data_IF_606958755512
#
_entry.id   IF_606958755512
#
_cell.length_a   1.000
_cell.length_b   1.000
_cell.length_c   1.000
_cell.angle_alpha   90.00
_cell.angle_beta   90.00
_cell.angle_gamma   90.00
#
_symmetry.space_group_name_H-M   'P 1'
#
loop_
_entity.id
_entity.type
_entity.pdbx_description
1 polymer ?
#
# COMPACT_ATOMS: atom_id res chain seq x y z
N UNK A 1 45.00 -11.76 -31.33
CA UNK A 1 43.95 -11.68 -31.65
C UNK A 1 43.16 -12.59 -30.45
N UNK A 2 43.37 -13.71 -29.79
CA UNK A 2 42.44 -14.28 -28.38
C UNK A 2 42.41 -14.01 -27.40
N UNK A 3 43.19 -12.72 -26.98
CA UNK A 3 43.44 -11.75 -25.77
C UNK A 3 42.39 -10.95 -25.94
N UNK A 4 42.18 -10.13 -27.29
CA UNK A 4 41.28 -9.09 -27.17
C UNK A 4 39.54 -9.78 -27.52
N UNK A 5 38.99 -11.11 -28.00
CA UNK A 5 37.98 -11.83 -27.51
C UNK A 5 37.85 -11.91 -26.11
N UNK A 6 38.48 -12.36 -25.23
CA UNK A 6 39.23 -12.82 -23.77
C UNK A 6 38.22 -11.31 -22.99
N UNK A 7 39.16 -10.02 -23.34
CA UNK A 7 38.80 -8.95 -22.75
C UNK A 7 37.32 -8.18 -23.80
N UNK A 8 36.72 -8.76 -24.47
CA UNK A 8 35.46 -8.41 -25.14
C UNK A 8 34.55 -9.23 -24.24
N UNK A 9 34.21 -10.54 -23.86
CA UNK A 9 33.84 -11.13 -23.15
C UNK A 9 33.73 -11.11 -21.91
N UNK A 10 35.19 -10.61 -21.24
CA UNK A 10 34.96 -9.99 -19.39
C UNK A 10 34.06 -8.62 -19.62
N UNK A 11 34.20 -7.69 -20.54
CA UNK A 11 33.49 -6.47 -20.97
C UNK A 11 32.05 -6.92 -20.43
N UNK A 12 31.88 -7.78 -21.63
CA UNK A 12 30.20 -7.35 -21.70
C UNK A 12 29.81 -8.52 -20.21
N UNK A 13 30.39 -9.29 -19.95
CA UNK A 13 30.33 -10.00 -18.94
C UNK A 13 30.06 -8.85 -17.50
N UNK A 14 30.76 -8.23 -17.37
CA UNK A 14 31.48 -6.72 -16.47
C UNK A 14 29.77 -6.05 -16.78
N UNK A 15 29.24 -5.54 -17.97
CA UNK A 15 28.27 -4.89 -17.99
C UNK A 15 27.00 -5.67 -17.56
N UNK A 16 27.06 -6.67 -17.72
CA UNK A 16 25.66 -7.63 -17.05
C UNK A 16 25.56 -7.70 -15.80
N UNK A 17 26.83 -7.11 -14.96
CA UNK A 17 27.06 -7.36 -13.26
C UNK A 17 26.83 -5.85 -12.85
N UNK A 18 26.95 -4.67 -13.36
CA UNK A 18 26.68 -3.11 -13.30
C UNK A 18 25.78 -2.79 -12.94
N UNK A 19 24.19 -3.55 -13.99
CA UNK A 19 23.30 -2.64 -14.17
C UNK A 19 22.22 -3.34 -13.43
N UNK A 20 22.20 -4.41 -12.40
CA UNK A 20 21.01 -4.91 -12.07
C UNK A 20 21.50 -4.33 -10.43
N UNK A 21 20.28 -3.63 -9.88
CA UNK A 21 19.74 -3.52 -8.82
C UNK A 21 19.45 -4.56 -8.06
N UNK A 22 19.63 -4.57 -6.84
CA UNK A 22 19.17 -5.99 -5.89
C UNK A 22 17.97 -5.50 -5.24
N UNK A 23 17.27 -6.55 -4.64
CA UNK A 23 15.89 -6.23 -4.13
C UNK A 23 16.42 -6.14 -2.85
N UNK A 24 17.31 -6.02 -2.16
CA UNK A 24 17.74 -5.48 -0.61
C UNK A 24 18.27 -3.95 -0.73
N UNK A 25 18.95 -3.64 -1.97
CA UNK A 25 19.10 -2.16 -2.20
C UNK A 25 17.87 -1.66 -2.21
N UNK A 26 16.63 -2.21 -2.96
CA UNK A 26 15.46 -1.48 -3.24
C UNK A 26 15.03 -0.82 -1.73
N UNK A 27 14.61 -2.22 -1.23
CA UNK A 27 14.42 -2.43 0.19
C UNK A 27 14.78 -1.63 1.56
N UNK A 28 15.98 -0.83 1.09
CA UNK A 28 16.78 -0.45 2.08
C UNK A 28 16.55 1.31 1.68
N UNK A 29 15.89 1.53 0.52
CA UNK A 29 15.40 2.89 0.04
C UNK A 29 13.88 2.99 0.77
N UNK A 30 13.29 1.94 0.89
CA UNK A 30 12.00 2.32 1.90
C UNK A 30 12.21 2.11 3.13
N UNK A 31 12.90 1.71 3.55
CA UNK A 31 12.80 1.70 5.33
C UNK A 31 13.41 3.32 5.30
N UNK A 32 13.54 3.77 5.06
CA UNK A 32 13.99 5.44 4.85
C UNK A 32 12.41 6.30 4.44
N UNK A 33 11.58 5.76 3.67
CA UNK A 33 10.45 6.06 3.35
C UNK A 33 9.20 6.35 4.59
N UNK A 34 8.44 7.21 4.63
CA UNK A 34 7.26 7.31 5.35
C UNK A 34 6.22 7.84 4.25
N UNK A 35 4.48 7.57 4.69
CA UNK A 35 3.65 7.90 4.54
C UNK A 35 2.50 8.19 4.93
N UNK A 36 1.37 9.08 5.06
CA UNK A 36 0.65 9.02 6.29
C UNK A 36 -0.84 8.17 5.27
N UNK A 37 -1.51 7.97 6.12
CA UNK A 37 -2.75 7.69 5.62
C UNK A 37 -4.06 8.63 6.01
N UNK A 38 -5.09 8.98 5.15
CA UNK A 38 -6.19 9.38 5.53
C UNK A 38 -7.11 8.82 5.23
N UNK A 39 -8.47 9.75 6.64
CA UNK A 39 -9.55 9.51 6.59
C UNK A 39 -10.75 10.59 6.33
N UNK A 40 -11.42 10.71 5.30
CA UNK A 40 -12.37 12.18 5.28
C UNK A 40 -13.22 11.19 5.22
N UNK A 41 -14.22 12.18 6.24
CA UNK A 41 -15.45 11.94 6.16
C UNK A 41 -16.94 12.09 5.20
N UNK A 42 -17.03 11.09 3.98
CA UNK A 42 -18.46 12.08 3.27
C UNK A 42 -19.74 11.43 3.36
N UNK A 43 -19.58 10.49 4.61
CA UNK A 43 -20.90 10.44 4.89
C UNK A 43 -22.14 11.09 5.51
N UNK A 44 -23.14 11.47 5.03
CA UNK A 44 -24.41 12.61 5.82
C UNK A 44 -23.67 12.34 7.23
N UNK A 45 -24.09 13.67 8.08
CA UNK A 45 -24.46 13.69 9.49
C UNK A 45 -25.32 13.09 9.64
N UNK A 46 -25.69 12.29 10.63
CA UNK A 46 -27.39 11.80 11.38
C UNK A 46 -27.71 12.38 12.35
N UNK A 47 -28.95 12.87 11.50
CA UNK A 47 -29.50 14.57 12.69
C UNK A 47 -30.74 13.60 13.49
N UNK A 48 -30.73 12.59 13.67
CA UNK A 48 -31.53 12.03 15.11
C UNK A 48 -30.58 12.35 16.20
N UNK A 49 -31.86 11.46 17.77
CA UNK A 49 -31.25 11.29 18.39
C UNK A 49 -30.13 10.16 18.76
N UNK A 50 -29.22 10.15 19.26
CA UNK A 50 -27.93 9.22 19.33
C UNK A 50 -28.71 8.39 21.09
N UNK A 51 -29.41 7.45 20.84
CA UNK A 51 -29.64 7.03 23.05
C UNK A 51 -28.50 5.87 22.64
N UNK A 52 -28.05 5.21 21.82
CA UNK A 52 -27.01 3.71 22.34
C UNK A 52 -26.15 3.95 22.37
N UNK A 53 -25.17 3.48 23.27
CA UNK A 53 -23.78 3.64 23.21
C UNK A 53 -22.87 2.13 22.72
N UNK A 54 -22.21 1.85 22.29
CA UNK A 54 -21.23 1.18 22.22
C UNK A 54 -20.11 1.14 21.83
N UNK A 55 -19.29 -0.06 22.97
CA UNK A 55 -17.80 -0.19 23.02
C UNK A 55 -17.59 -0.72 22.02
N UNK A 56 -15.68 -0.08 21.18
CA UNK A 56 -15.14 -0.75 20.42
C UNK A 56 -14.05 -1.39 21.26
N UNK A 57 -14.05 -2.94 21.33
CA UNK A 57 -13.19 -3.49 21.79
C UNK A 57 -11.60 -3.45 20.84
N UNK A 58 -10.67 -3.62 21.62
CA UNK A 58 -9.17 -3.33 21.53
C UNK A 58 -9.00 -3.55 19.76
N UNK A 59 -8.48 -3.29 18.98
CA UNK A 59 -7.83 -3.47 17.87
C UNK A 59 -6.38 -3.68 18.06
N UNK A 60 -5.56 -4.88 18.25
CA UNK A 60 -4.19 -4.75 18.61
C UNK A 60 -3.32 -5.53 17.14
N UNK A 61 -4.13 -5.93 16.21
CA UNK A 61 -3.00 -6.85 14.93
C UNK A 61 -3.38 -6.26 13.72
N UNK A 62 -2.76 -5.40 13.01
CA UNK A 62 -2.89 -4.86 12.12
C UNK A 62 -2.86 -5.92 10.80
N UNK A 63 -2.61 -7.34 10.63
CA UNK A 63 -1.67 -8.14 9.85
C UNK A 63 -1.23 -7.94 8.81
N UNK A 64 -0.52 -6.55 8.59
CA UNK A 64 0.37 -5.81 7.93
C UNK A 64 2.07 -6.82 8.30
N UNK A 65 2.67 -6.77 7.23
CA UNK A 65 4.13 -6.65 7.38
C UNK A 65 4.69 -6.15 8.08
N UNK A 66 5.74 -6.23 9.02
CA UNK A 66 6.53 -4.85 10.23
C UNK A 66 7.34 -4.27 8.97
N UNK A 67 7.96 -4.44 7.94
CA UNK A 67 8.70 -4.17 7.31
C UNK A 67 8.14 -4.26 5.82
N UNK A 68 8.50 -3.25 4.85
CA UNK A 68 7.92 -3.17 3.68
C UNK A 68 9.07 -4.03 2.80
N UNK A 69 8.15 -5.13 2.38
CA UNK A 69 8.89 -6.12 1.30
C UNK A 69 9.07 -5.64 -0.36
N UNK A 70 10.47 -5.81 -0.84
CA UNK A 70 10.81 -5.91 -2.36
C UNK A 70 10.75 -7.75 -2.62
N UNK A 71 10.39 -7.84 -3.75
CA UNK A 71 11.08 -8.91 -4.41
C UNK A 71 10.72 -8.65 -6.06
N UNK A 72 12.25 -8.57 -6.31
CA UNK A 72 12.70 -8.57 -7.69
C UNK A 72 11.55 -10.16 -8.50
N UNK A 73 10.52 -9.10 -9.46
CA UNK A 73 9.40 -9.78 -10.38
C UNK A 73 9.73 -10.23 -11.76
N UNK A 74 10.51 -9.38 -12.48
CA UNK A 74 10.91 -9.66 -13.94
C UNK A 74 12.65 -8.73 -13.90
N UNK A 75 13.05 -8.90 -15.05
CA UNK A 75 13.99 -8.56 -15.35
C UNK A 75 14.51 -9.09 -17.04
N UNK A 76 14.63 -7.40 -17.70
CA UNK A 76 15.00 -7.87 -18.92
C UNK A 76 16.26 -7.11 -19.41
N UNK A 77 17.21 -7.77 -20.14
CA UNK A 77 18.01 -7.23 -20.81
C UNK A 77 18.71 -7.34 -22.03
N UNK A 78 19.00 -6.26 -22.94
CA UNK A 78 19.06 -6.60 -24.21
C UNK A 78 20.34 -5.66 -24.48
N UNK A 79 21.42 -6.31 -24.70
CA UNK A 79 23.06 -5.93 -25.08
C UNK A 79 23.04 -6.12 -27.05
N UNK A 80 22.19 -4.68 -27.28
CA UNK A 80 23.07 -4.50 -28.45
C UNK A 80 24.21 -4.01 -29.36
N UNK A 81 25.16 -4.00 -30.19
CA UNK A 81 25.86 -3.48 -30.46
C UNK A 81 25.83 -1.81 -30.66
N UNK A 82 24.49 -1.32 -30.77
CA UNK A 82 24.17 0.02 -30.81
C UNK A 82 23.18 0.48 -30.32
N UNK A 83 22.59 -0.68 -28.92
CA UNK A 83 21.99 0.33 -28.28
C UNK A 83 21.61 -1.20 -26.70
N UNK A 84 21.92 -0.91 -25.67
CA UNK A 84 21.80 -1.58 -24.51
C UNK A 84 20.51 -0.79 -23.54
N UNK A 85 19.30 -1.84 -23.38
CA UNK A 85 18.44 -1.64 -22.67
C UNK A 85 18.24 -2.86 -21.62
N UNK A 86 18.24 -2.43 -20.44
CA UNK A 86 18.08 -2.80 -18.83
C UNK A 86 16.39 -2.80 -18.45
N UNK A 87 15.93 -3.85 -18.42
CA UNK A 87 14.20 -3.15 -17.31
C UNK A 87 14.41 -4.18 -16.52
N UNK A 88 13.65 -3.79 -15.29
CA UNK A 88 13.71 -4.71 -13.84
C UNK A 88 12.30 -3.61 -13.31
N UNK A 89 11.41 -4.97 -12.90
CA UNK A 89 10.27 -5.00 -12.39
C UNK A 89 10.67 -5.77 -10.80
N UNK A 90 10.25 -4.92 -9.96
CA UNK A 90 9.95 -4.84 -8.01
C UNK A 90 8.92 -5.01 -7.77
N UNK A 91 8.15 -6.19 -7.87
CA UNK A 91 7.03 -6.23 -6.71
C UNK A 91 7.11 -5.32 -4.71
N UNK A 92 6.59 -4.21 -4.52
CA UNK A 92 6.66 -4.05 -3.23
C UNK A 92 5.23 -4.47 -2.41
N UNK A 93 5.56 -4.92 -1.36
CA UNK A 93 4.72 -5.09 -0.38
C UNK A 93 4.65 -4.14 0.91
N UNK A 94 3.59 -3.42 1.35
CA UNK A 94 3.95 -1.92 2.60
C UNK A 94 4.17 -3.01 3.63
N UNK A 95 4.91 -2.01 4.33
CA UNK A 95 4.92 -2.58 6.15
C UNK A 95 4.70 -1.66 6.60
N UNK A 96 3.90 -1.78 7.87
CA UNK A 96 3.80 -0.88 8.66
C UNK A 96 5.16 0.01 9.62
N UNK A 97 5.69 -0.46 8.75
CA UNK A 97 7.39 0.82 8.79
C UNK A 97 7.55 1.65 8.46
N UNK A 98 6.79 1.36 7.68
CA UNK A 98 6.53 2.75 6.37
C UNK A 98 5.34 3.94 6.33
N UNK A 99 4.79 3.40 7.53
CA UNK A 99 3.24 4.34 8.27
C UNK A 99 4.08 5.50 9.01
N UNK A 100 3.35 6.64 9.10
CA UNK A 100 3.68 7.62 9.91
C UNK A 100 2.70 7.44 11.59
N UNK A 101 1.85 6.50 11.69
CA UNK A 101 1.15 6.40 12.41
C UNK A 101 0.63 4.77 12.54
N UNK A 102 0.30 4.01 13.21
CA UNK A 102 -0.13 2.93 13.47
C UNK A 102 -1.87 2.13 12.57
N UNK A 103 -1.25 1.44 12.09
CA UNK A 103 -2.72 1.32 11.48
C UNK A 103 -4.22 0.91 12.19
N UNK A 104 -3.25 0.09 13.26
CA UNK A 104 -4.64 -0.26 14.59
C UNK A 104 -5.53 0.86 15.29
N UNK A 105 -4.13 2.09 14.91
CA UNK A 105 -4.54 3.41 15.53
C UNK A 105 -5.50 4.12 14.74
N UNK A 106 -5.14 4.22 13.68
CA UNK A 106 -5.84 4.82 12.32
C UNK A 106 -7.22 4.24 11.72
N UNK A 107 -7.43 2.89 12.07
CA UNK A 107 -8.67 2.60 11.42
C UNK A 107 -9.44 2.43 12.78
N UNK A 108 -9.21 2.81 14.39
CA UNK A 108 -9.77 2.74 15.09
C UNK A 108 -10.71 4.49 15.30
N UNK A 109 -9.48 5.23 15.10
CA UNK A 109 -10.30 6.63 14.99
C UNK A 109 -10.47 6.94 13.56
N UNK A 110 -10.59 6.22 12.44
CA UNK A 110 -11.59 6.26 11.28
C UNK A 110 -12.78 5.59 12.10
N UNK A 111 -13.32 4.10 12.72
CA UNK A 111 -14.61 3.75 12.83
C UNK A 111 -15.38 4.86 14.06
N UNK A 112 -14.63 5.45 14.98
CA UNK A 112 -15.14 6.64 16.01
C UNK A 112 -15.31 7.83 14.79
N UNK A 113 -14.56 8.02 14.04
CA UNK A 113 -15.26 9.20 13.56
C UNK A 113 -16.54 9.40 12.14
N UNK A 114 -16.78 7.77 11.89
CA UNK A 114 -17.64 7.41 11.07
C UNK A 114 -18.38 7.01 12.06
N UNK A 115 -18.77 6.38 12.60
CA UNK A 115 -20.01 6.00 13.57
C UNK A 115 -20.55 7.23 14.01
N UNK A 116 -19.31 7.80 14.85
CA UNK A 116 -20.27 8.99 15.92
C UNK A 116 -21.08 9.82 14.79
N UNK A 117 -20.21 10.18 13.34
CA UNK A 117 -20.95 11.01 12.51
C UNK A 117 -22.31 10.56 11.76
N UNK A 118 -22.15 9.66 11.63
CA UNK A 118 -22.79 9.08 9.85
C UNK A 118 -24.05 8.03 10.86
N UNK A 119 -23.84 7.67 12.27
CA UNK A 119 -24.58 6.52 13.06
C UNK A 119 -26.23 7.10 14.01
N UNK A 120 -26.64 6.01 14.34
CA UNK A 120 -27.87 6.71 15.16
C UNK A 120 -27.16 5.66 16.63
N UNK A 121 -26.05 5.64 16.81
CA UNK A 121 -25.27 5.11 17.93
C UNK A 121 -23.78 6.38 18.20
N UNK A 122 -23.32 6.04 19.54
CA UNK A 122 -21.98 6.29 20.21
C UNK A 122 -21.32 5.04 19.84
N UNK A 123 -20.18 5.31 19.35
CA UNK A 123 -19.06 4.46 19.34
C UNK A 123 -17.93 5.20 20.17
N UNK A 124 -17.81 4.24 21.14
CA UNK A 124 -16.09 4.82 22.69
C UNK A 124 -15.32 3.98 22.26
N UNK A 125 -14.25 4.18 22.48
CA UNK A 125 -13.02 3.58 22.19
C UNK A 125 -12.99 3.07 23.90
N UNK A 126 -13.14 1.87 24.60
CA UNK A 126 -12.87 1.35 25.87
C UNK A 126 -11.18 0.88 25.91
N UNK A 127 -10.53 2.02 26.45
CA UNK A 127 -9.49 1.62 26.83
C UNK A 127 -9.76 0.47 28.25
N UNK A 128 -10.19 -0.68 28.27
CA UNK A 128 -10.02 -1.31 29.26
C UNK A 128 -10.90 -1.92 30.70
N UNK A 129 -12.30 -1.44 29.87
CA UNK A 129 -13.07 -1.87 31.10
C UNK A 129 -14.24 -2.93 31.17
N UNK A 130 -14.77 -3.30 32.36
CA UNK A 130 -15.69 -4.49 32.70
C UNK A 130 -16.72 -3.97 31.92
N UNK A 131 -17.36 -4.28 30.26
CA UNK A 131 -18.71 -3.86 29.67
C UNK A 131 -19.89 -4.71 31.13
N UNK A 132 -20.97 -4.03 31.07
CA UNK A 132 -21.94 -4.54 31.49
C UNK A 132 -22.62 -5.77 30.91
N UNK A 133 -23.80 -6.37 31.31
CA UNK A 133 -23.90 -7.69 30.39
C UNK A 133 -25.49 -6.58 29.19
N UNK A 134 -25.43 -5.51 29.73
CA UNK A 134 -26.51 -4.57 29.31
C UNK A 134 -25.61 -3.66 27.88
N UNK A 135 -24.37 -3.98 27.98
CA UNK A 135 -23.51 -2.95 26.66
C UNK A 135 -23.35 -3.62 25.42
N UNK A 136 -23.55 -2.65 24.37
CA UNK A 136 -23.09 -3.23 23.20
C UNK A 136 -21.35 -3.44 23.00
N UNK A 137 -20.78 -4.15 22.69
CA UNK A 137 -19.70 -4.60 22.05
C UNK A 137 -19.32 -4.51 20.96
N UNK A 138 -18.57 -3.67 20.02
CA UNK A 138 -18.33 -4.16 18.73
C UNK A 138 -16.64 -4.75 18.77
N UNK A 139 -16.77 -6.33 18.31
CA UNK A 139 -15.31 -5.94 18.22
C UNK A 139 -15.26 -6.54 16.74
N UNK A 140 -13.68 -6.06 16.22
CA UNK A 140 -13.13 -5.75 14.77
C UNK A 140 -11.85 -6.51 15.16
N UNK A 141 -11.68 -7.78 14.20
CA UNK A 141 -10.63 -8.63 14.24
C UNK A 141 -9.98 -7.95 12.68
N UNK A 142 -8.81 -7.85 12.09
CA UNK A 142 -8.05 -7.73 11.08
C UNK A 142 -8.18 -8.65 10.58
N UNK A 143 -8.32 -9.61 9.37
CA UNK A 143 -8.19 -10.89 8.96
C UNK A 143 -7.19 -10.75 7.81
N UNK A 144 -7.18 -9.71 7.15
CA UNK A 144 -6.32 -9.78 5.74
C UNK A 144 -5.92 -8.29 6.08
N UNK A 145 -4.89 -8.02 6.04
CA UNK A 145 -4.51 -6.69 5.54
C UNK A 145 -2.92 -6.40 4.46
N UNK A 146 -3.47 -6.41 3.56
CA UNK A 146 -2.23 -6.67 2.42
C UNK A 146 -2.49 -5.60 1.08
N UNK A 147 -1.29 -4.49 1.20
CA UNK A 147 -1.20 -3.26 -0.08
C UNK A 147 -0.07 -3.77 -0.43
N UNK A 148 -0.25 -3.93 -1.85
CA UNK A 148 1.15 -3.94 -2.83
C UNK A 148 0.77 -2.72 -4.09
N UNK A 149 2.26 -3.24 -4.72
CA UNK A 149 2.49 -2.17 -5.67
C UNK A 149 3.69 -2.50 -6.52
N UNK A 150 4.16 -2.07 -7.40
CA UNK A 150 5.34 -2.00 -8.39
C UNK A 150 6.21 -1.10 -8.82
N UNK A 151 7.26 -0.91 -8.58
CA UNK A 151 8.33 0.02 -9.82
C UNK A 151 9.14 -0.84 -10.48
N UNK A 152 9.23 -0.14 -11.56
CA UNK A 152 9.99 -0.59 -12.75
C UNK A 152 11.03 0.32 -12.87
N UNK A 153 11.87 -0.43 -13.12
CA UNK A 153 13.57 0.26 -13.47
C UNK A 153 13.77 0.45 -14.82
N UNK A 154 13.82 1.23 -16.03
CA UNK A 154 14.35 1.02 -17.38
C UNK A 154 15.40 2.18 -17.20
N UNK A 155 16.79 1.55 -18.18
CA UNK A 155 18.01 1.80 -18.21
C UNK A 155 18.23 1.54 -19.66
N UNK A 156 19.01 2.76 -20.46
CA UNK A 156 19.84 2.09 -21.51
C UNK A 156 20.49 3.25 -22.05
N UNK A 157 21.63 2.88 -23.17
CA UNK A 157 22.65 3.80 -23.64
C UNK A 157 22.44 3.44 -25.15
N UNK A 158 22.31 4.41 -26.03
CA UNK A 158 22.58 4.57 -27.53
C UNK A 158 23.29 5.24 -27.91
N UNK A 159 24.17 4.59 -28.84
CA UNK A 159 25.27 5.25 -29.95
C UNK A 159 25.15 5.24 -31.41
N UNK A 160 24.72 6.91 -31.49
CA UNK A 160 24.55 6.72 -33.28
C UNK A 160 25.91 7.17 -33.40
N UNK A 161 26.42 6.17 -34.43
CA UNK A 161 27.35 6.32 -35.23
C UNK A 161 27.35 7.56 -36.52
N UNK A 162 27.95 9.00 -36.20
CA UNK A 162 28.17 10.63 -37.19
C UNK A 162 29.14 9.49 -38.19
N UNK A 163 28.77 9.55 -39.66
CA UNK A 163 29.32 9.53 -40.57
C UNK A 163 30.63 10.04 -40.43
N UNK A 164 32.05 10.22 -41.68
CA UNK A 164 32.75 11.04 -41.60
C UNK A 164 32.80 12.32 -41.53
N UNK A 165 31.72 13.25 -41.54
CA UNK A 165 31.82 14.06 -41.84
C UNK A 165 30.92 15.30 -40.35
N UNK A 166 30.35 13.79 -39.56
CA UNK A 166 29.34 14.03 -38.31
C UNK A 166 29.43 13.97 -36.87
N UNK A 167 29.31 14.68 -36.13
CA UNK A 167 29.68 14.03 -34.39
C UNK A 167 28.99 12.55 -34.16
N UNK A 168 29.64 12.23 -33.99
CA UNK A 168 28.51 10.50 -33.07
C UNK A 168 28.59 10.78 -32.05
N UNK A 169 27.20 10.52 -31.81
CA UNK A 169 26.41 10.41 -30.21
C UNK A 169 25.88 9.69 -29.27
N UNK A 170 26.33 9.75 -28.20
CA UNK A 170 25.73 8.95 -27.33
C UNK A 170 25.19 9.28 -26.59
N UNK A 171 23.84 8.72 -25.72
CA UNK A 171 22.56 9.38 -25.21
C UNK A 171 22.24 7.88 -24.16
N UNK A 172 21.91 8.14 -22.86
CA UNK A 172 21.77 7.51 -21.64
C UNK A 172 19.71 7.92 -21.95
N UNK A 173 19.27 7.08 -21.10
CA UNK A 173 17.97 6.97 -21.15
C UNK A 173 17.97 6.29 -19.85
N UNK A 174 17.10 6.91 -18.76
CA UNK A 174 16.63 6.48 -17.46
C UNK A 174 15.23 6.88 -17.22
N UNK A 175 14.57 5.74 -16.75
CA UNK A 175 13.21 6.00 -16.46
C UNK A 175 12.82 5.02 -15.37
N UNK A 176 12.51 5.60 -14.19
CA UNK A 176 11.80 4.99 -12.98
C UNK A 176 10.09 5.19 -13.41
N UNK A 177 9.89 3.89 -12.64
CA UNK A 177 7.87 4.42 -12.60
C UNK A 177 7.25 3.53 -11.37
N UNK A 178 6.38 4.27 -10.87
CA UNK A 178 5.57 3.64 -9.77
C UNK A 178 4.34 3.01 -10.40
N UNK A 179 3.98 1.75 -10.28
CA UNK A 179 2.59 1.03 -10.84
C UNK A 179 1.55 1.34 -10.24
N UNK A 180 0.63 0.58 -10.42
CA UNK A 180 -0.62 0.97 -9.71
C UNK A 180 -0.84 0.10 -8.61
N UNK A 181 -1.54 0.75 -7.27
CA UNK A 181 -1.13 0.26 -6.24
C UNK A 181 -2.50 -0.79 -5.88
N UNK A 182 -2.67 -1.88 -5.30
CA UNK A 182 -3.89 -2.68 -4.93
C UNK A 182 -3.73 -2.59 -3.36
N UNK A 183 -4.72 -2.64 -3.03
CA UNK A 183 -5.30 -3.25 -1.60
C UNK A 183 -6.27 -4.30 -0.99
N UNK A 184 -6.07 -4.97 -0.71
CA UNK A 184 -6.94 -6.56 0.43
C UNK A 184 -7.21 -6.72 1.99
N UNK A 185 -8.05 -5.76 1.65
CA UNK A 185 -8.48 -5.83 2.90
C UNK A 185 -9.68 -6.50 3.52
N UNK A 186 -10.03 -7.50 4.98
CA UNK A 186 -10.54 -8.51 5.20
C UNK A 186 -11.16 -8.50 6.64
N UNK A 187 -11.93 -7.82 7.29
CA UNK A 187 -12.04 -7.75 8.87
C UNK A 187 -13.58 -8.63 9.23
N UNK A 188 -13.21 -9.38 10.11
CA UNK A 188 -14.26 -9.72 10.96
C UNK A 188 -14.98 -9.04 11.92
N UNK A 189 -16.14 -8.69 11.84
CA UNK A 189 -16.30 -7.55 13.09
C UNK A 189 -17.87 -8.83 13.93
N UNK A 190 -17.87 -8.62 15.02
CA UNK A 190 -19.27 -9.05 15.40
C UNK A 190 -19.58 -8.21 16.81
N UNK A 191 -21.12 -8.09 17.11
CA UNK A 191 -21.40 -7.01 17.19
C UNK A 191 -22.18 -8.26 18.76
N UNK A 192 -21.56 -7.68 19.79
CA UNK A 192 -22.56 -8.53 21.06
C UNK A 192 -23.20 -7.60 22.18
N UNK A 193 -23.84 -8.44 22.84
CA UNK A 193 -24.78 -7.55 24.18
C UNK A 193 -24.65 -8.37 25.60
N UNK A 194 -23.73 -8.26 25.84
CA UNK A 194 -23.15 -9.20 27.00
C UNK A 194 -22.30 -10.75 26.25
N UNK A 195 -22.88 -11.57 26.65
CA UNK A 195 -22.23 -12.85 26.43
C UNK A 195 -23.17 -13.21 24.90
N UNK A 196 -24.09 -12.94 24.39
CA UNK A 196 -24.93 -12.92 23.23
C UNK A 196 -24.09 -12.31 21.80
N UNK A 197 -23.45 -13.04 20.68
CA UNK A 197 -23.32 -12.78 19.74
C UNK A 197 -24.89 -12.30 18.55
N UNK A 198 -24.68 -10.77 18.48
CA UNK A 198 -25.91 -10.52 17.65
C UNK A 198 -25.93 -10.60 16.60
N UNK A 199 -24.43 -10.37 15.91
CA UNK A 199 -24.25 -10.53 14.70
C UNK A 199 -22.83 -11.32 14.17
N UNK A 200 -22.46 -11.63 12.98
CA UNK A 200 -21.42 -11.61 12.84
C UNK A 200 -21.14 -11.52 11.01
N UNK A 201 -19.98 -10.97 10.80
CA UNK A 201 -20.02 -10.48 9.28
C UNK A 201 -18.29 -10.63 8.96
N UNK A 202 -18.15 -11.01 7.57
CA UNK A 202 -16.65 -11.03 7.22
C UNK A 202 -17.13 -9.52 5.95
N UNK A 203 -16.21 -8.97 6.26
CA UNK A 203 -16.23 -7.20 5.33
C UNK A 203 -14.95 -7.78 4.41
N UNK A 204 -15.21 -7.34 3.22
CA UNK A 204 -13.87 -7.79 2.29
C UNK A 204 -14.00 -6.81 1.22
N UNK A 205 -12.41 -6.09 0.98
CA UNK A 205 -12.55 -4.91 0.11
C UNK A 205 -11.32 -4.67 -0.70
N UNK A 206 -11.65 -5.19 -2.29
CA UNK A 206 -10.20 -5.09 -3.08
C UNK A 206 -10.19 -3.77 -3.67
N UNK A 207 -9.32 -2.99 -3.77
CA UNK A 207 -9.41 -1.81 -4.22
C UNK A 207 -7.83 -1.75 -4.88
N UNK A 208 -8.31 -1.35 -6.25
CA UNK A 208 -6.79 -0.67 -7.25
C UNK A 208 -7.00 0.65 -7.06
N UNK A 209 -5.66 1.27 -7.03
CA UNK A 209 -5.66 2.87 -7.53
C UNK A 209 -4.61 2.87 -8.73
N UNK A 210 -4.95 3.75 -9.36
CA UNK A 210 -4.38 4.29 -11.03
C UNK A 210 -3.03 5.16 -10.48
N UNK A 211 -2.28 5.68 -10.46
CA UNK A 211 -1.72 6.16 -10.23
C UNK A 211 -1.50 7.25 -11.80
N UNK A 212 -1.74 8.38 -11.73
CA UNK A 212 -1.60 9.70 -12.89
C UNK A 212 -0.36 10.24 -12.88
N UNK A 213 0.85 10.15 -13.91
CA UNK A 213 2.00 10.09 -14.79
C UNK A 213 2.88 9.84 -13.25
N UNK A 214 3.16 8.84 -13.67
CA UNK A 214 4.48 7.99 -13.08
C UNK A 214 6.07 7.68 -13.82
N UNK A 215 6.21 8.59 -14.00
CA UNK A 215 7.53 8.55 -14.75
C UNK A 215 8.52 9.47 -13.51
N UNK A 216 9.55 9.54 -13.48
CA UNK A 216 10.32 9.49 -12.82
C UNK A 216 12.19 9.53 -12.68
N UNK A 217 13.04 10.73 -12.70
CA UNK A 217 14.07 10.83 -12.82
C UNK A 217 15.27 9.85 -12.05
N UNK A 218 14.68 9.74 -10.63
CA UNK A 218 15.10 9.43 -9.35
C UNK A 218 14.67 8.09 -8.94
N UNK A 219 15.04 6.85 -8.67
CA UNK A 219 14.34 5.82 -7.91
C UNK A 219 13.55 6.04 -6.48
N UNK A 220 14.25 7.32 -5.96
CA UNK A 220 14.01 7.25 -4.66
C UNK A 220 12.35 8.40 -4.69
N UNK A 221 12.45 8.96 -5.74
CA UNK A 221 11.03 9.39 -6.25
C UNK A 221 9.89 8.61 -6.61
N UNK A 222 10.54 7.31 -7.10
CA UNK A 222 9.39 6.41 -7.93
C UNK A 222 8.96 5.79 -6.58
N UNK A 223 10.05 5.53 -5.47
CA UNK A 223 9.71 4.58 -4.58
C UNK A 223 8.42 5.03 -3.57
N UNK A 224 8.76 6.42 -3.68
CA UNK A 224 8.25 7.83 -2.63
C UNK A 224 6.39 7.76 -2.95
N UNK A 225 6.75 7.74 -4.33
CA UNK A 225 5.36 7.64 -5.23
C UNK A 225 4.83 6.53 -4.96
N UNK A 226 5.41 5.50 -5.08
CA UNK A 226 4.77 3.83 -5.21
C UNK A 226 4.03 4.06 -3.57
N UNK A 227 4.58 4.37 -2.54
CA UNK A 227 4.56 4.64 -1.46
C UNK A 227 3.24 5.03 -1.08
N UNK A 228 2.87 6.51 -1.43
CA UNK A 228 2.11 6.62 -1.54
C UNK A 228 0.45 6.59 -2.24
N UNK A 229 1.23 5.88 -3.57
CA UNK A 229 -0.54 5.28 -3.90
C UNK A 229 -0.46 3.72 -3.44
N UNK A 230 0.08 3.40 -2.73
CA UNK A 230 0.04 2.45 -1.69
C UNK A 230 -1.32 2.99 -0.55
N UNK A 231 -0.68 4.25 0.22
CA UNK A 231 -1.24 4.83 1.44
C UNK A 231 -2.50 4.99 1.14
N UNK A 232 -2.61 5.85 -0.43
CA UNK A 232 -4.28 6.31 -0.49
C UNK A 232 -4.96 4.85 -0.77
N UNK A 233 -4.12 3.71 -1.63
CA UNK A 233 -4.96 2.76 -1.81
C UNK A 233 -5.66 2.01 -0.69
N UNK A 234 -5.06 2.19 0.31
CA UNK A 234 -5.08 1.84 1.46
C UNK A 234 -6.13 2.66 2.51
N UNK A 235 -6.21 4.09 2.48
CA UNK A 235 -7.08 4.82 2.66
C UNK A 235 -8.53 4.45 2.17
N UNK A 236 -8.32 4.43 1.13
CA UNK A 236 -9.52 4.68 -0.11
C UNK A 236 -10.52 3.47 0.68
N UNK A 237 -9.91 1.95 0.82
CA UNK A 237 -10.01 0.83 1.38
C UNK A 237 -10.70 0.63 2.10
N UNK A 238 -9.98 0.85 3.17
CA UNK A 238 -10.31 1.12 4.60
C UNK A 238 -11.76 2.40 4.95
N UNK A 239 -11.43 3.06 4.01
CA UNK A 239 -12.96 4.02 4.06
C UNK A 239 -14.13 3.22 3.65
N UNK A 240 -14.24 2.37 3.12
CA UNK A 240 -15.25 1.72 2.08
C UNK A 240 -15.71 0.51 3.09
N UNK A 241 -14.54 0.32 3.78
CA UNK A 241 -14.97 -0.97 4.65
C UNK A 241 -15.67 -0.56 5.99
N UNK A 242 -15.21 0.69 6.87
CA UNK A 242 -15.39 1.10 7.65
C UNK A 242 -16.70 1.86 7.76
N UNK A 243 -17.16 2.43 5.96
CA UNK A 243 -18.91 2.64 5.94
C UNK A 243 -19.14 1.87 5.73
N UNK A 244 -18.89 0.91 5.57
CA UNK A 244 -20.18 -0.28 5.10
C UNK A 244 -19.97 -1.12 6.40
N UNK A 245 -19.40 -0.89 7.61
CA UNK A 245 -19.19 -1.32 9.11
C UNK A 245 -20.44 -0.55 9.53
N UNK A 246 -19.92 0.94 9.70
CA UNK A 246 -20.82 1.53 9.98
C UNK A 246 -22.52 1.81 9.94
N UNK A 247 -22.97 1.95 8.33
CA UNK A 247 -23.57 1.18 8.34
C UNK A 247 -24.71 0.37 8.22
N UNK A 248 -24.53 -0.83 8.50
CA UNK A 248 -24.36 -2.42 8.79
C UNK A 248 -25.15 -2.34 9.96
N UNK A 249 -24.63 -1.86 11.27
CA UNK A 249 -24.42 -1.64 12.41
C UNK A 249 -25.44 -0.59 13.00
N UNK A 250 -25.79 0.44 11.95
CA UNK A 250 -26.55 1.31 12.02
C UNK A 250 -27.86 1.04 11.77
N UNK A 251 -28.16 0.34 10.63
CA UNK A 251 -29.25 -0.48 10.26
C UNK A 251 -30.29 -1.79 11.33
N UNK A 252 -28.67 -2.73 12.13
CA UNK A 252 -29.36 -3.54 12.86
C UNK A 252 -30.22 -2.84 14.30
N UNK A 253 -29.20 -1.69 14.03
CA UNK A 253 -29.49 -1.33 15.64
C UNK A 253 -30.59 0.09 15.72
N UNK A 254 -31.34 0.65 14.71
CA UNK A 254 -32.25 1.40 14.17
C UNK A 254 -33.81 0.33 14.28
N UNK A 255 -33.14 -1.24 13.98
CA UNK A 255 -34.48 -1.73 13.87
C UNK A 255 -35.25 -2.73 15.32
N UNK A 256 -34.38 -1.91 15.90
CA UNK A 256 -34.73 -2.74 17.21
C UNK A 256 -35.35 -1.67 18.34
#
# INVERSE_FOLDING_TARGET
MKTSKKLFYLFIFACCLSSCRSSKSMQADFRQLETSLFYELTTPEYKGTKNTKVYLDRIDKSKMPVFTKVKKDGSLFLPLLFVNYSSQDYAVTMGESCLKENYCKFLTDALLAECNGSSCFYLTDSMHEMYSDSDYVLKVEIVQNETTSQVKIEQGNYYVYGGNDEESYYGEYSNRAAKKATTNLSFWVRLFKGNNCLTTNIYNVNKSFKCKDCSFEQTIDANQASLDNMAECLSLATKEMVEQISNEINLFLVVR
#
